data_IF_463119195102
#
_entry.id   IF_463119195102
#
_cell.length_a   1.000
_cell.length_b   1.000
_cell.length_c   1.000
_cell.angle_alpha   90.00
_cell.angle_beta   90.00
_cell.angle_gamma   90.00
#
_symmetry.space_group_name_H-M   'P 1'
#
loop_
_entity.id
_entity.type
_entity.pdbx_description
1 polymer ?
#
# COMPACT_ATOMS: atom_id res chain seq x y z
N UNK A 1 2.45 1.59 -17.20
CA UNK A 1 3.00 1.66 -16.08
C UNK A 1 3.74 0.33 -15.74
N UNK A 2 5.13 0.41 -15.32
CA UNK A 2 5.32 -1.35 -14.95
C UNK A 2 4.92 -1.59 -13.86
N UNK A 3 4.96 -0.71 -12.50
CA UNK A 3 4.71 -0.80 -10.96
C UNK A 3 3.71 0.03 -10.93
N UNK A 4 2.87 -0.46 -9.45
CA UNK A 4 2.08 -0.04 -8.70
C UNK A 4 2.24 -0.03 -7.62
N UNK A 5 1.97 0.71 -6.98
CA UNK A 5 1.64 1.09 -5.34
C UNK A 5 1.01 0.82 -4.22
N UNK A 6 0.94 1.06 -3.59
CA UNK A 6 -0.20 1.74 -2.39
C UNK A 6 -1.14 0.46 -2.21
N UNK A 7 -2.67 0.40 -1.86
CA UNK A 7 -3.60 -0.73 -0.82
C UNK A 7 -3.03 -1.37 0.18
N UNK A 8 -2.28 -0.63 0.85
CA UNK A 8 -2.14 -1.10 2.36
C UNK A 8 -3.45 -1.50 3.61
N UNK A 9 -3.92 -2.25 3.75
CA UNK A 9 -2.35 -3.05 4.79
C UNK A 9 -2.17 -4.64 4.46
N UNK A 10 -1.25 -4.57 3.53
CA UNK A 10 -0.30 -5.95 3.07
C UNK A 10 0.71 -6.86 3.72
N UNK A 11 1.22 -7.98 4.25
CA UNK A 11 2.70 -8.36 3.93
C UNK A 11 2.94 -8.68 3.24
N UNK A 12 3.34 -7.89 2.50
CA UNK A 12 4.14 -7.50 0.42
C UNK A 12 4.81 -6.39 0.00
N UNK A 13 5.73 -6.94 -1.21
CA UNK A 13 6.40 -5.90 -1.60
C UNK A 13 5.64 -4.80 -1.67
N UNK A 14 6.51 -3.36 -1.56
CA UNK A 14 5.51 -1.50 -1.79
C UNK A 14 5.27 -2.20 -3.60
N UNK A 15 6.05 -2.46 -4.52
CA UNK A 15 5.62 -2.54 -6.02
C UNK A 15 5.08 -3.56 -5.65
N UNK A 16 3.73 -3.63 -6.10
CA UNK A 16 2.20 -4.68 -5.90
C UNK A 16 2.82 -6.14 -7.35
N UNK A 17 2.43 -6.87 -6.62
CA UNK A 17 2.93 -8.25 -7.44
C UNK A 17 1.24 -8.28 -8.09
N UNK A 18 1.62 -9.37 -9.67
CA UNK A 18 0.71 -9.59 -10.02
C UNK A 18 -0.71 -10.91 -9.58
N UNK A 19 -1.62 -11.12 -9.51
CA UNK A 19 -2.46 -11.92 -8.74
C UNK A 19 -3.25 -12.80 -9.79
N UNK A 20 -2.59 -13.13 -10.52
CA UNK A 20 -3.50 -14.13 -11.61
C UNK A 20 -2.36 -15.53 -11.94
N UNK A 21 -1.59 -15.62 -11.17
CA UNK A 21 -0.36 -16.79 -11.33
C UNK A 21 0.52 -16.87 -12.79
N UNK A 22 0.61 -16.13 -13.03
CA UNK A 22 1.79 -15.18 -14.55
C UNK A 22 2.80 -15.51 -14.14
N UNK A 23 3.56 -15.78 -13.10
CA UNK A 23 5.26 -15.62 -12.76
C UNK A 23 5.16 -16.32 -11.66
N UNK A 24 6.59 -16.86 -11.39
CA UNK A 24 7.13 -17.71 -10.52
C UNK A 24 6.64 -16.18 -8.83
N UNK A 25 6.46 -15.32 -9.18
CA UNK A 25 6.93 -14.40 -7.95
C UNK A 25 5.04 -13.87 -7.91
N UNK A 26 4.58 -14.17 -8.81
CA UNK A 26 3.17 -13.73 -8.84
C UNK A 26 1.96 -14.28 -7.76
N UNK A 27 1.17 -13.41 -7.13
CA UNK A 27 -0.08 -14.64 -6.41
C UNK A 27 -0.75 -15.06 -7.11
N UNK A 28 -1.65 -15.93 -6.52
CA UNK A 28 -3.01 -16.45 -7.01
C UNK A 28 -4.24 -16.15 -7.22
N UNK A 29 -3.86 -15.36 -6.36
CA UNK A 29 -4.95 -14.75 -5.26
C UNK A 29 -5.16 -13.03 -5.28
N UNK A 30 -6.19 -12.31 -5.48
CA UNK A 30 -6.33 -11.01 -5.40
C UNK A 30 -5.96 -10.29 -4.04
N UNK A 31 -5.45 -9.09 -4.03
CA UNK A 31 -4.94 -8.00 -3.02
C UNK A 31 -6.80 -8.13 -2.62
N UNK A 32 -6.36 -7.90 -0.61
CA UNK A 32 -8.35 -8.09 -0.26
C UNK A 32 -8.03 -6.90 0.72
N UNK A 33 -8.96 -6.39 0.47
CA UNK A 33 -9.23 -4.79 1.07
C UNK A 33 -10.38 -5.23 2.44
N UNK A 34 -10.02 -5.74 3.49
CA UNK A 34 -11.10 -6.16 4.56
C UNK A 34 -10.19 -5.97 6.00
N UNK A 35 -10.51 -5.27 6.84
CA UNK A 35 -10.15 -5.23 8.11
C UNK A 35 -10.37 -6.19 9.06
N UNK A 36 -9.26 -7.05 9.25
CA UNK A 36 -9.42 -8.45 9.76
C UNK A 36 -8.35 -7.98 10.87
N UNK A 37 -9.07 -9.16 12.24
CA UNK A 37 -7.42 -9.38 12.94
C UNK A 37 -6.99 -10.76 12.75
N UNK A 38 -5.85 -11.05 12.28
CA UNK A 38 -5.25 -11.98 11.55
C UNK A 38 -4.22 -12.40 12.54
N UNK A 39 -4.68 -13.68 12.78
CA UNK A 39 -2.99 -14.31 14.06
C UNK A 39 -2.43 -14.73 13.38
N UNK A 40 -1.33 -14.62 13.53
CA UNK A 40 0.19 -14.77 13.02
C UNK A 40 0.21 -14.98 11.61
N UNK A 41 0.00 -13.94 11.15
CA UNK A 41 -0.15 -13.47 9.31
C UNK A 41 1.11 -14.22 8.96
N UNK A 42 1.11 -14.28 7.55
CA UNK A 42 1.63 -15.15 7.08
C UNK A 42 2.72 -13.75 5.91
N UNK A 43 4.15 -14.01 5.39
CA UNK A 43 4.45 -12.83 4.92
C UNK A 43 4.63 -13.26 3.40
N UNK A 44 4.45 -12.09 2.66
CA UNK A 44 4.50 -11.94 1.44
C UNK A 44 3.22 -13.05 0.47
N UNK A 45 2.35 -12.06 1.13
CA UNK A 45 0.61 -12.94 1.23
C UNK A 45 -0.19 -11.65 0.64
N UNK A 46 -0.98 -12.05 -0.05
CA UNK A 46 -2.38 -10.61 -0.74
C UNK A 46 -3.30 -10.32 0.24
N UNK A 47 -3.63 -11.65 1.53
CA UNK A 47 -4.59 -11.36 2.18
C UNK A 47 -4.56 -10.08 3.00
N UNK A 48 -5.60 -9.85 3.58
CA UNK A 48 -6.15 -8.67 3.85
C UNK A 48 -5.52 -8.47 5.61
N UNK A 49 -5.04 -7.57 6.09
CA UNK A 49 -4.83 -7.29 7.54
C UNK A 49 -5.93 -6.03 8.29
N UNK A 50 -5.05 -5.45 9.23
CA UNK A 50 -5.94 -4.72 10.01
C UNK A 50 -6.56 -3.66 9.18
N UNK A 51 -5.93 -2.76 8.39
CA UNK A 51 -6.34 -1.30 7.66
C UNK A 51 -6.24 -1.68 6.11
N UNK A 52 -7.92 -1.02 6.06
CA UNK A 52 -7.82 -0.74 4.16
C UNK A 52 -7.27 0.61 3.94
N UNK A 53 -6.88 0.75 2.72
CA UNK A 53 -6.96 2.51 2.32
C UNK A 53 -6.74 1.61 0.54
N UNK A 54 -7.85 2.17 0.34
CA UNK A 54 -8.37 1.68 -1.38
C UNK A 54 -7.79 2.78 -2.42
N UNK A 55 -6.73 3.21 -2.17
CA UNK A 55 -6.04 4.21 -3.09
C UNK A 55 -4.38 3.03 -3.61
N UNK A 56 -4.78 3.43 -5.07
CA UNK A 56 -3.12 3.18 -6.08
C UNK A 56 -2.56 3.91 -6.50
N UNK A 57 -1.00 3.93 -7.19
CA UNK A 57 -0.48 4.85 -7.57
C UNK A 57 0.18 4.02 -7.98
N UNK A 58 0.11 4.08 -9.47
CA UNK A 58 1.32 3.74 -10.89
C UNK A 58 2.83 5.01 -10.92
N UNK A 59 3.62 4.46 -10.92
CA UNK A 59 4.87 5.36 -11.35
C UNK A 59 6.09 4.65 -12.26
N UNK A 60 6.42 5.51 -13.04
CA UNK A 60 7.88 5.43 -13.71
C UNK A 60 8.22 6.62 -14.20
N UNK A 61 9.87 6.61 -14.80
CA UNK A 61 10.27 7.47 -15.02
C UNK A 61 9.72 8.84 -15.42
N UNK A 62 9.09 9.88 -15.13
CA UNK A 62 8.68 11.17 -15.65
C UNK A 62 7.20 10.99 -16.31
N UNK A 63 6.55 10.46 -14.98
CA UNK A 63 5.44 10.33 -15.04
C UNK A 63 4.61 9.70 -14.29
N UNK A 64 3.75 10.34 -13.24
CA UNK A 64 2.99 9.45 -11.98
C UNK A 64 1.60 9.44 -12.15
N UNK A 65 0.94 8.14 -11.71
CA UNK A 65 -0.88 8.63 -12.03
C UNK A 65 -1.36 7.80 -10.72
N UNK A 66 -3.09 8.16 -10.41
CA UNK A 66 -3.13 7.43 -9.48
C UNK A 66 -4.49 7.34 -9.10
N UNK A 67 -5.60 6.09 -8.92
CA UNK A 67 -6.70 6.15 -8.21
C UNK A 67 -6.74 6.11 -6.99
N UNK A 68 -8.15 6.38 -6.47
CA UNK A 68 -8.66 6.08 -4.89
C UNK A 68 -10.03 5.95 -5.59
N UNK A 69 -10.44 4.92 -5.16
CA UNK A 69 -11.57 3.63 -4.91
C UNK A 69 -12.40 4.11 -3.68
N UNK A 70 -13.22 4.82 -3.60
CA UNK A 70 -13.98 5.74 -2.38
C UNK A 70 -15.45 4.38 -2.28
N UNK A 71 -14.82 3.43 -1.80
CA UNK A 71 -15.65 2.14 -1.40
C UNK A 71 -15.48 1.75 0.09
N UNK A 72 -16.22 1.38 1.14
CA UNK A 72 -15.84 1.35 2.48
C UNK A 72 -16.50 -0.37 2.64
N UNK A 73 -16.68 -0.98 1.28
CA UNK A 73 -17.26 -2.52 1.41
C UNK A 73 -15.90 -3.33 1.03
N UNK A 74 -15.99 -4.45 1.72
CA UNK A 74 -14.72 -5.35 1.19
C UNK A 74 -14.56 -5.22 -0.27
N UNK A 75 -13.46 -5.19 -0.33
CA UNK A 75 -12.72 -4.97 -1.99
C UNK A 75 -11.52 -5.85 -2.46
N UNK A 76 -11.48 -6.61 -3.58
CA UNK A 76 -10.62 -7.32 -4.00
C UNK A 76 -10.05 -6.28 -5.24
N UNK A 77 -8.78 -6.54 -5.64
CA UNK A 77 -7.84 -6.13 -6.31
C UNK A 77 -7.17 -6.98 -7.42
N UNK A 78 -7.03 -7.29 -8.20
CA UNK A 78 -6.62 -7.94 -9.39
C UNK A 78 -5.38 -7.28 -10.04
N UNK A 79 -4.35 -7.86 -10.34
CA UNK A 79 -3.27 -6.92 -10.95
C UNK A 79 -2.58 -7.76 -11.80
N UNK A 80 -2.76 -7.19 -13.34
CA UNK A 80 -1.75 -8.74 -14.24
C UNK A 80 -1.02 -7.02 -15.15
N UNK A 81 -0.27 -7.61 -15.77
CA UNK A 81 1.09 -7.12 -16.60
C UNK A 81 0.65 -7.30 -18.02
N UNK A 82 0.12 -7.14 -18.82
CA UNK A 82 0.27 -7.33 -20.16
C UNK A 82 1.46 -6.39 -21.21
N UNK A 83 2.23 -7.04 -21.89
CA UNK A 83 2.79 -6.05 -23.08
C UNK A 83 2.01 -6.12 -24.30
N UNK A 84 1.62 -5.29 -24.35
CA UNK A 84 0.92 -3.89 -25.32
C UNK A 84 2.34 -4.65 -27.02
N UNK A 85 1.79 -5.13 -27.77
CA UNK A 85 2.80 -5.42 -28.95
C UNK A 85 1.78 -4.28 -29.20
N UNK A 86 2.36 -3.00 -30.27
CA UNK A 86 1.61 -2.21 -31.04
C UNK A 86 1.45 -2.99 -32.53
N UNK A 87 0.26 -3.56 -32.85
CA UNK A 87 -0.35 -4.05 -33.94
C UNK A 87 -0.66 -2.72 -34.92
N UNK A 88 0.56 -2.19 -35.57
CA UNK A 88 0.86 -1.50 -36.74
C UNK A 88 1.90 -1.56 -37.65
N UNK A 89 2.11 -1.15 -38.60
CA UNK A 89 3.38 -0.92 -39.35
C UNK A 89 4.35 -0.46 -38.22
N UNK A 90 4.98 -0.22 -37.44
CA UNK A 90 5.78 -0.21 -36.20
C UNK A 90 6.57 -1.39 -35.88
N UNK A 91 5.56 -2.07 -35.45
CA UNK A 91 5.56 -3.82 -35.21
C UNK A 91 6.58 -4.44 -36.52
N UNK A 92 6.30 -4.26 -37.78
CA UNK A 92 6.91 -5.07 -38.83
C UNK A 92 8.07 -4.49 -39.50
N UNK A 93 8.23 -3.13 -38.57
CA UNK A 93 9.84 -3.22 -38.93
C UNK A 93 10.58 -2.72 -37.28
N UNK A 94 10.19 -3.71 -36.42
CA UNK A 94 10.93 -3.62 -35.03
C UNK A 94 11.63 -2.26 -34.93
N UNK A 95 10.93 -1.27 -34.75
CA UNK A 95 11.46 0.15 -34.63
C UNK A 95 10.07 0.21 -33.19
N UNK A 96 9.34 -0.11 -32.12
CA UNK A 96 8.65 -0.60 -31.10
C UNK A 96 9.52 -0.78 -29.75
N UNK A 97 9.94 0.01 -28.69
CA UNK A 97 9.82 -0.11 -27.39
C UNK A 97 8.75 -1.07 -27.13
N UNK A 98 8.42 -2.12 -26.88
CA UNK A 98 7.76 -2.47 -26.30
C UNK A 98 7.13 -2.17 -24.94
N UNK A 99 6.18 -1.49 -24.71
CA UNK A 99 5.49 -1.08 -23.59
C UNK A 99 4.63 -1.52 -22.50
N UNK A 100 4.89 -1.60 -21.29
CA UNK A 100 4.21 -2.89 -20.45
C UNK A 100 2.86 -1.83 -19.77
N UNK A 101 1.94 -2.45 -20.05
CA UNK A 101 0.64 -2.08 -19.04
C UNK A 101 0.15 -2.55 -18.29
N UNK A 102 0.03 -2.08 -16.81
CA UNK A 102 -0.83 -2.74 -15.88
C UNK A 102 -1.99 -2.32 -15.65
N UNK A 103 -2.68 -4.05 -15.34
CA UNK A 103 -4.03 -3.87 -15.58
C UNK A 103 -4.89 -4.23 -13.98
N UNK A 104 -5.65 -3.56 -14.03
CA UNK A 104 -5.95 -4.04 -12.25
C UNK A 104 -7.90 -3.75 -12.46
N UNK A 105 -7.96 -4.64 -12.36
CA UNK A 105 -9.53 -5.12 -11.78
C UNK A 105 -10.24 -4.99 -10.45
N UNK A 106 -10.80 -4.23 -10.10
CA UNK A 106 -11.67 -3.80 -8.91
C UNK A 106 -13.06 -3.93 -8.50
N UNK A 107 -12.81 -5.12 -7.51
CA UNK A 107 -14.11 -5.64 -7.00
C UNK A 107 -15.04 -5.26 -5.69
N UNK A 108 -15.90 -4.53 -5.46
CA UNK A 108 -15.98 -4.24 -4.26
C UNK A 108 -17.94 -5.26 -3.88
N UNK A 109 -18.01 -5.48 -2.42
CA UNK A 109 -19.53 -6.32 -2.30
C UNK A 109 -20.50 -5.41 -2.52
N UNK A 110 -20.38 -4.17 -2.16
CA UNK A 110 -21.55 -3.34 -2.01
C UNK A 110 -21.18 -1.78 -2.19
N UNK A 111 -22.09 -0.66 -2.45
CA UNK A 111 -22.23 0.39 -2.44
C UNK A 111 -21.75 0.66 -3.68
N UNK A 112 -21.06 2.22 -3.89
CA UNK A 112 -21.41 2.70 -5.75
C UNK A 112 -20.12 2.64 -6.02
N UNK A 113 -19.75 2.85 -7.56
CA UNK A 113 -18.58 3.17 -7.86
C UNK A 113 -18.46 4.68 -8.03
N UNK A 114 -17.40 4.65 -6.64
CA UNK A 114 -16.42 6.03 -6.95
C UNK A 114 -15.35 6.01 -6.98
N UNK A 115 -14.62 7.37 -8.21
CA UNK A 115 -13.40 7.03 -7.90
C UNK A 115 -12.99 8.03 -8.58
N UNK A 116 -11.68 8.77 -7.88
CA UNK A 116 -10.99 9.62 -8.26
C UNK A 116 -9.59 9.31 -8.94
N UNK A 117 -9.45 9.95 -9.73
CA UNK A 117 -8.44 9.97 -10.96
C UNK A 117 -7.78 11.20 -10.85
N UNK A 118 -5.88 10.86 -10.50
CA UNK A 118 -5.10 11.96 -9.79
C UNK A 118 -4.33 11.63 -10.94
N UNK A 119 -3.81 12.61 -12.10
CA UNK A 119 -2.92 12.73 -12.84
C UNK A 119 -1.19 13.14 -12.69
N UNK A 120 -0.77 13.56 -11.36
CA UNK A 120 0.31 13.64 -11.30
C UNK A 120 0.94 15.22 -11.66
N UNK A 121 2.16 15.12 -12.44
CA UNK A 121 2.75 14.24 -13.22
C UNK A 121 4.06 13.63 -12.13
N UNK A 122 4.30 14.24 -11.39
CA UNK A 122 5.31 13.59 -9.33
C UNK A 122 4.28 12.75 -8.66
N UNK A 123 4.59 12.12 -8.02
CA UNK A 123 4.46 11.97 -6.78
C UNK A 123 4.26 12.80 -5.88
N UNK A 124 5.03 13.43 -5.49
CA UNK A 124 4.28 14.97 -4.59
C UNK A 124 2.73 15.72 -5.18
N UNK A 125 3.20 15.50 -6.30
CA UNK A 125 1.57 16.69 -6.82
C UNK A 125 0.49 15.27 -6.62
N UNK A 126 0.44 14.18 -6.78
CA UNK A 126 -0.55 13.19 -6.26
C UNK A 126 -0.69 12.89 -5.06
N UNK A 127 0.40 13.10 -4.16
CA UNK A 127 0.03 12.99 -2.41
C UNK A 127 -0.63 14.26 -2.23
N UNK A 128 -0.26 15.35 -2.71
CA UNK A 128 -0.91 16.33 -1.95
C UNK A 128 -2.33 16.42 -2.76
N UNK A 129 -2.69 16.09 -4.06
CA UNK A 129 -4.39 16.29 -4.46
C UNK A 129 -4.67 15.36 -3.77
N UNK A 130 -4.06 13.93 -3.14
CA UNK A 130 -4.53 13.34 -2.28
C UNK A 130 -5.02 13.86 -0.87
N UNK A 131 -3.67 14.48 -0.28
CA UNK A 131 -4.21 15.21 1.10
C UNK A 131 -5.10 15.73 1.13
N UNK A 132 -5.58 16.58 0.27
CA UNK A 132 -6.57 17.92 -0.35
C UNK A 132 -8.18 17.16 0.11
N UNK A 133 -8.06 15.46 -0.43
CA UNK A 133 -9.48 15.14 -0.74
C UNK A 133 -9.69 14.29 0.58
N UNK A 134 -8.68 13.78 1.52
CA UNK A 134 -8.81 13.06 2.37
C UNK A 134 -8.47 13.62 4.04
N UNK A 135 -7.72 14.72 4.11
CA UNK A 135 -6.89 15.00 4.50
C UNK A 135 -5.53 14.75 4.83
N UNK A 136 -4.81 15.75 5.67
CA UNK A 136 -3.54 15.58 5.85
C UNK A 136 -3.11 14.98 7.51
N UNK A 137 -1.99 14.34 7.16
CA UNK A 137 -1.38 13.79 8.61
C UNK A 137 -1.71 15.04 9.36
N UNK A 138 -2.03 14.81 11.05
CA UNK A 138 -2.31 15.63 11.52
C UNK A 138 -0.80 15.95 12.61
N UNK A 139 -0.64 17.16 13.40
CA UNK A 139 0.49 17.22 13.36
C UNK A 139 1.00 16.40 15.17
N UNK A 140 1.96 15.82 14.98
CA UNK A 140 1.86 14.40 15.94
C UNK A 140 1.96 15.08 17.44
N UNK A 141 2.09 15.21 18.13
CA UNK A 141 2.39 15.36 19.87
C UNK A 141 4.16 15.20 20.13
N UNK A 142 4.84 15.72 20.13
CA UNK A 142 6.40 15.95 20.13
C UNK A 142 7.06 14.41 20.49
N UNK A 143 6.56 13.85 21.67
CA UNK A 143 6.81 12.53 22.64
C UNK A 143 6.53 11.15 21.62
N UNK A 144 5.78 11.77 20.82
CA UNK A 144 4.70 10.54 20.15
C UNK A 144 5.86 10.12 18.71
N UNK A 145 6.76 10.62 18.32
CA UNK A 145 8.11 10.59 17.40
C UNK A 145 9.17 10.17 18.34
N UNK A 146 8.96 9.61 19.48
CA UNK A 146 10.17 9.28 20.26
C UNK A 146 10.10 7.53 20.25
N UNK A 147 11.09 6.87 21.19
CA UNK A 147 10.80 5.32 21.24
C UNK A 147 9.95 5.12 22.38
N UNK A 148 8.66 4.36 21.66
CA UNK A 148 7.78 3.78 22.49
C UNK A 148 8.21 2.63 23.35
N UNK A 149 8.30 2.43 24.68
CA UNK A 149 8.44 1.13 25.07
C UNK A 149 7.11 0.37 25.56
N UNK A 150 6.80 -0.76 25.09
CA UNK A 150 6.05 -1.84 25.41
C UNK A 150 5.92 -3.12 25.57
N UNK A 151 5.37 -3.32 26.24
CA UNK A 151 4.86 -5.12 26.03
C UNK A 151 3.45 -5.66 26.65
N UNK A 152 2.91 -6.72 26.28
CA UNK A 152 1.83 -7.30 26.36
C UNK A 152 1.91 -8.08 28.00
N UNK A 153 1.98 -7.89 29.15
CA UNK A 153 2.05 -6.59 29.96
C UNK A 153 2.81 -6.59 30.69
N UNK A 154 2.84 -5.13 31.38
CA UNK A 154 3.79 -4.98 32.17
C UNK A 154 3.29 -5.47 33.70
N UNK A 155 3.42 -5.66 35.17
CA UNK A 155 2.57 -6.84 35.89
C UNK A 155 2.18 -5.64 36.57
N UNK A 156 2.61 -4.44 37.53
CA UNK A 156 2.22 -3.73 37.86
C UNK A 156 3.07 -2.26 38.13
N UNK A 157 2.77 -1.39 39.28
CA UNK A 157 3.25 0.16 39.10
C UNK A 157 4.79 -0.01 39.27
N UNK A 158 4.87 -0.96 40.44
CA UNK A 158 7.04 -0.88 40.97
C UNK A 158 7.42 -1.60 39.51
N UNK A 159 7.36 -2.99 38.15
CA UNK A 159 7.35 -2.92 37.40
C UNK A 159 7.67 -1.85 36.50
N UNK A 160 6.78 -0.90 36.19
CA UNK A 160 6.73 -0.07 35.46
C UNK A 160 8.04 1.13 35.69
N UNK A 161 8.08 1.30 37.16
CA UNK A 161 9.03 2.32 37.63
C UNK A 161 10.64 1.43 37.45
N UNK A 162 10.49 0.40 37.57
CA UNK A 162 11.59 -0.30 37.26
C UNK A 162 12.69 -0.50 35.98
N UNK A 163 11.47 -0.43 35.04
CA UNK A 163 11.67 -0.26 33.71
C UNK A 163 12.01 0.95 33.26
N UNK A 164 11.31 1.93 33.82
CA UNK A 164 12.07 3.64 33.88
C UNK A 164 13.16 4.18 33.98
N UNK A 165 13.32 3.45 35.26
CA UNK A 165 14.55 3.76 36.10
C UNK A 165 15.62 2.64 35.54
N UNK A 166 15.61 2.32 35.05
CA UNK A 166 16.33 1.08 33.97
C UNK A 166 16.90 1.79 32.25
N UNK A 167 15.87 2.47 32.03
CA UNK A 167 16.19 3.58 31.05
C UNK A 167 17.10 4.53 31.27
N UNK A 168 17.31 5.36 33.01
CA UNK A 168 17.92 5.91 33.06
C UNK A 168 19.59 5.39 33.22
N UNK A 169 19.39 4.41 34.14
CA UNK A 169 20.67 3.95 34.47
C UNK A 169 21.59 3.45 33.42
N UNK A 170 20.94 2.90 32.12
CA UNK A 170 22.16 2.50 30.90
C UNK A 170 21.55 3.37 29.80
N UNK A 171 21.63 4.79 30.22
CA UNK A 171 21.73 5.60 29.18
C UNK A 171 21.18 5.76 28.40
N UNK A 172 19.70 5.22 28.10
CA UNK A 172 18.50 5.14 26.71
C UNK A 172 17.67 5.84 27.29
N UNK A 173 17.15 6.83 25.77
CA UNK A 173 16.50 7.42 26.01
C UNK A 173 14.72 7.15 25.23
N UNK A 174 14.13 7.01 25.90
CA UNK A 174 12.10 7.16 25.72
C UNK A 174 11.71 8.10 26.07
N UNK A 175 10.15 7.66 25.57
CA UNK A 175 9.15 8.33 25.89
C UNK A 175 7.67 7.48 25.46
#
# INVERSE_FOLDING_TARGET
>A
FSHVYGIPEHASTLSLKETRGGSESAYTEPYRLYNLDVFEYELDNPMSLYGSIPFMMAHRKGASAAILWLNSAETWIDITKSKEDKHGLSSFLNFGKSTITTNTHWISESGIIDIFIFLGPTTSDIHYQYGLLTGFTTMPQYFAIAYHQCRWNYLNQDDVFEVDEGFDKYDIPYD
#
